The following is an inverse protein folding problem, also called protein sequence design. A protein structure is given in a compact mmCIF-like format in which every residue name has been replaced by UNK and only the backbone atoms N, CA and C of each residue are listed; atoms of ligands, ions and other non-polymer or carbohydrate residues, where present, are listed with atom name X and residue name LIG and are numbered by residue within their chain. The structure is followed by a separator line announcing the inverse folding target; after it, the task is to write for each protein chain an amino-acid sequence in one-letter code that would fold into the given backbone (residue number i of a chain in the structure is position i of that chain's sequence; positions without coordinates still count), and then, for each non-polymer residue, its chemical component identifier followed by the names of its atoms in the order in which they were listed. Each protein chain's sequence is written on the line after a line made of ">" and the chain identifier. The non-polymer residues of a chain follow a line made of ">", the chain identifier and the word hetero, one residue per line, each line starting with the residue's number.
data_IF_201066948705
#
_entry.id   IF_201066948705
#
_cell.length_a   1.000
_cell.length_b   1.000
_cell.length_c   1.000
_cell.angle_alpha   90.00
_cell.angle_beta   90.00
_cell.angle_gamma   90.00
#
_symmetry.space_group_name_H-M   'P 1'
#
loop_
_entity.id
_entity.type
_entity.pdbx_description
1 polymer ?
#
# COMPACT_ATOMS: atom_id res chain seq x y z
N UNK A 1 -42.76 -48.67 -59.93
CA UNK A 1 -41.53 -47.86 -60.48
C UNK A 1 -42.48 -46.33 -59.93
N UNK A 2 -41.68 -45.46 -58.81
CA UNK A 2 -42.26 -44.77 -58.12
C UNK A 2 -41.21 -43.50 -57.53
N UNK A 3 -41.35 -42.36 -57.47
CA UNK A 3 -40.23 -41.36 -57.47
C UNK A 3 -39.63 -41.41 -55.77
N UNK A 4 -38.59 -41.15 -55.46
CA UNK A 4 -37.96 -41.10 -54.45
C UNK A 4 -38.47 -39.72 -54.12
N UNK A 5 -38.82 -39.12 -52.83
CA UNK A 5 -39.05 -38.06 -51.81
C UNK A 5 -38.07 -37.87 -50.74
N UNK A 6 -36.94 -37.29 -50.68
CA UNK A 6 -36.79 -36.61 -48.95
C UNK A 6 -37.67 -36.40 -47.95
N UNK A 7 -37.19 -36.82 -46.74
CA UNK A 7 -37.32 -35.76 -45.55
C UNK A 7 -36.73 -36.43 -44.29
N UNK A 8 -35.89 -35.26 -44.12
CA UNK A 8 -35.36 -35.52 -42.93
C UNK A 8 -35.55 -35.60 -41.30
N UNK A 9 -35.09 -35.58 -40.25
CA UNK A 9 -35.54 -35.75 -39.08
C UNK A 9 -35.41 -34.85 -38.14
N UNK A 10 -36.51 -34.79 -37.33
CA UNK A 10 -36.68 -33.25 -36.22
C UNK A 10 -34.95 -33.54 -35.22
N UNK A 11 -34.69 -32.50 -34.92
CA UNK A 11 -33.62 -32.03 -33.86
C UNK A 11 -34.47 -31.59 -32.67
N UNK A 12 -34.43 -31.82 -31.18
CA UNK A 12 -35.34 -31.32 -30.71
C UNK A 12 -34.40 -30.11 -29.85
N UNK A 13 -35.00 -28.93 -29.35
CA UNK A 13 -34.53 -27.94 -28.70
C UNK A 13 -33.55 -28.33 -26.83
N UNK A 14 -32.90 -27.38 -26.89
CA UNK A 14 -32.23 -27.56 -25.78
C UNK A 14 -32.14 -25.76 -25.73
N UNK A 15 -32.40 -25.01 -24.97
CA UNK A 15 -32.37 -23.56 -24.43
C UNK A 15 -31.92 -23.15 -23.72
N UNK A 16 -30.79 -22.52 -23.80
CA UNK A 16 -29.74 -22.13 -22.94
C UNK A 16 -30.11 -20.97 -21.87
N UNK A 17 -30.19 -21.59 -20.29
CA UNK A 17 -30.85 -20.54 -19.61
C UNK A 17 -29.17 -19.41 -19.32
N UNK A 18 -29.66 -18.12 -19.60
CA UNK A 18 -28.92 -17.07 -19.67
C UNK A 18 -29.37 -16.21 -18.47
N UNK A 19 -28.31 -16.47 -17.10
CA UNK A 19 -28.44 -16.36 -15.80
C UNK A 19 -28.19 -14.80 -16.19
N UNK A 20 -29.50 -13.82 -16.36
CA UNK A 20 -28.82 -12.34 -15.77
C UNK A 20 -28.45 -12.07 -14.75
N UNK A 21 -26.93 -11.19 -14.18
CA UNK A 21 -26.81 -10.94 -12.84
C UNK A 21 -27.27 -9.89 -12.62
N UNK A 22 -28.11 -9.65 -12.00
CA UNK A 22 -28.39 -8.04 -11.22
C UNK A 22 -27.52 -7.05 -10.72
N UNK A 23 -26.64 -6.07 -11.56
CA UNK A 23 -26.21 -5.36 -11.17
C UNK A 23 -26.61 -4.53 -10.45
N UNK A 24 -27.25 -4.61 -9.11
CA UNK A 24 -27.60 -3.31 -7.96
C UNK A 24 -26.94 -2.07 -7.94
N UNK A 25 -26.97 -1.38 -8.99
CA UNK A 25 -26.21 0.00 -9.10
C UNK A 25 -27.04 0.61 -8.12
N UNK A 26 -26.30 0.40 -6.80
CA UNK A 26 -27.08 1.37 -5.65
C UNK A 26 -26.82 3.16 -6.40
N UNK A 27 -26.81 3.81 -6.95
CA UNK A 27 -27.05 5.37 -6.99
C UNK A 27 -27.06 6.17 -5.63
N UNK A 28 -25.85 6.05 -5.07
CA UNK A 28 -25.33 7.34 -4.05
C UNK A 28 -25.48 8.40 -5.27
N UNK A 29 -26.53 9.86 -4.01
CA UNK A 29 -26.34 10.56 -3.83
C UNK A 29 -25.73 11.15 -4.15
N UNK A 30 -25.14 11.66 -5.35
CA UNK A 30 -24.03 12.49 -5.62
C UNK A 30 -24.08 14.11 -5.26
N UNK A 31 -23.52 14.46 -4.69
CA UNK A 31 -23.39 15.87 -3.93
C UNK A 31 -22.11 16.66 -4.16
N UNK A 32 -22.24 18.41 -4.41
CA UNK A 32 -21.18 19.24 -4.12
C UNK A 32 -20.63 19.39 -2.56
N UNK A 33 -19.53 18.34 -1.91
CA UNK A 33 -19.05 18.57 -0.72
C UNK A 33 -18.14 20.02 -0.87
N UNK A 34 -18.52 21.50 -0.32
CA UNK A 34 -17.83 22.36 -0.09
C UNK A 34 -17.01 21.93 1.60
N UNK A 35 -15.57 22.16 1.55
CA UNK A 35 -15.19 21.44 2.92
C UNK A 35 -14.16 23.09 2.76
N UNK A 36 -14.10 23.59 4.46
CA UNK A 36 -13.26 24.28 4.58
C UNK A 36 -11.98 23.77 4.92
N UNK A 37 -10.78 23.97 4.45
CA UNK A 37 -9.77 23.34 4.67
C UNK A 37 -8.70 24.00 5.74
N UNK A 38 -9.00 25.18 6.03
CA UNK A 38 -8.35 25.70 7.18
C UNK A 38 -7.75 27.06 6.71
N UNK A 39 -7.06 27.83 7.39
CA UNK A 39 -6.16 28.95 7.26
C UNK A 39 -4.81 28.89 6.43
N UNK A 40 -4.84 29.35 5.29
CA UNK A 40 -3.62 29.95 4.35
C UNK A 40 -1.91 29.06 5.14
N UNK A 41 -1.90 29.51 6.56
CA UNK A 41 -0.24 28.92 7.32
C UNK A 41 -0.93 27.46 7.69
N UNK A 42 -1.93 27.15 7.58
CA UNK A 42 -2.49 25.40 8.29
C UNK A 42 -2.12 24.71 7.14
N UNK A 43 -2.87 24.94 6.11
CA UNK A 43 -2.41 24.02 4.67
C UNK A 43 -1.03 23.79 4.31
N UNK A 44 -0.33 25.18 4.39
CA UNK A 44 0.68 25.04 3.76
C UNK A 44 1.42 24.31 4.47
N UNK A 45 1.01 23.86 5.64
CA UNK A 45 2.13 22.96 7.07
C UNK A 45 1.44 21.66 6.17
N UNK A 46 0.14 21.06 6.48
CA UNK A 46 -0.66 20.30 6.40
C UNK A 46 0.23 19.73 4.65
N UNK A 47 0.30 20.24 3.94
CA UNK A 47 0.31 19.77 2.53
C UNK A 47 1.62 19.80 1.93
N UNK A 48 2.65 20.31 3.10
CA UNK A 48 4.26 20.78 2.77
C UNK A 48 4.91 21.92 1.96
N UNK A 49 3.78 22.69 1.62
CA UNK A 49 4.02 23.65 0.77
C UNK A 49 5.22 24.24 1.00
N UNK A 50 5.91 25.23 0.05
CA UNK A 50 6.16 24.34 -1.13
C UNK A 50 6.84 23.21 -0.98
N UNK A 51 6.31 22.27 -2.21
CA UNK A 51 6.66 20.87 -1.35
C UNK A 51 7.57 20.15 -3.02
N UNK A 52 7.93 20.99 -3.95
CA UNK A 52 8.49 20.58 -5.21
C UNK A 52 9.56 21.99 -5.48
N UNK A 53 10.21 22.40 -4.98
CA UNK A 53 10.76 24.08 -5.18
C UNK A 53 12.41 24.05 -3.91
N UNK A 54 12.82 24.14 -4.56
CA UNK A 54 14.27 24.63 -4.59
C UNK A 54 14.69 26.39 -4.67
N UNK A 55 15.52 26.53 -5.46
CA UNK A 55 15.67 27.86 -6.03
C UNK A 55 14.65 27.83 -7.05
N UNK A 56 14.69 26.95 -7.85
CA UNK A 56 13.85 26.78 -8.97
C UNK A 56 12.52 25.62 -8.50
N UNK A 57 11.25 26.20 -9.23
CA UNK A 57 10.55 24.71 -8.94
C UNK A 57 10.12 23.73 -9.92
N UNK A 58 10.24 22.45 -9.46
CA UNK A 58 10.05 21.40 -10.59
C UNK A 58 8.94 21.89 -11.45
N UNK A 59 7.66 22.25 -10.13
CA UNK A 59 6.31 22.76 -10.80
C UNK A 59 5.67 23.84 -9.72
N UNK A 60 5.57 24.93 -10.99
CA UNK A 60 5.35 26.12 -9.97
C UNK A 60 3.65 26.34 -9.95
N UNK A 61 3.71 25.34 -8.99
CA UNK A 61 1.84 25.36 -8.40
C UNK A 61 1.76 26.45 -7.39
N UNK A 62 0.83 26.79 -7.27
CA UNK A 62 0.10 27.69 -6.39
C UNK A 62 -0.18 26.55 -4.75
N UNK A 63 -0.60 27.06 -4.14
CA UNK A 63 -1.18 26.78 -2.68
C UNK A 63 -2.51 25.64 -2.76
N UNK A 64 -3.26 26.58 -3.70
CA UNK A 64 -4.73 26.03 -4.32
C UNK A 64 -4.36 24.65 -5.31
N UNK A 65 -3.22 24.93 -6.08
CA UNK A 65 -3.07 23.85 -7.22
C UNK A 65 -2.76 22.75 -6.66
N UNK A 66 -1.59 23.06 -5.37
CA UNK A 66 -0.92 21.65 -4.94
C UNK A 66 -1.65 21.07 -4.06
N UNK A 67 -3.03 21.59 -3.21
CA UNK A 67 -4.21 20.85 -2.88
C UNK A 67 -5.28 20.07 -3.80
N UNK A 68 -5.65 21.08 -4.64
CA UNK A 68 -6.40 20.15 -5.75
C UNK A 68 -5.91 19.00 -6.10
N UNK A 69 -4.56 18.99 -6.45
CA UNK A 69 -3.88 17.40 -6.91
C UNK A 69 -3.94 16.53 -6.09
N UNK A 70 -3.61 17.05 -4.88
CA UNK A 70 -3.64 15.70 -4.10
C UNK A 70 -4.87 15.52 -3.87
N UNK A 71 -6.34 16.14 -3.37
CA UNK A 71 -7.54 15.91 -3.01
C UNK A 71 -8.07 15.42 -4.79
N UNK A 72 -7.41 15.75 -6.11
CA UNK A 72 -8.30 14.66 -7.16
C UNK A 72 -7.58 13.49 -7.07
N UNK A 73 -6.50 13.07 -6.61
CA UNK A 73 -5.60 11.57 -6.52
C UNK A 73 -6.70 11.07 -5.53
N UNK A 74 -7.08 11.70 -4.58
CA UNK A 74 -8.10 10.84 -3.49
C UNK A 74 -8.97 10.41 -4.45
N UNK A 75 -10.14 11.22 -4.62
CA UNK A 75 -11.08 11.22 -5.07
C UNK A 75 -11.33 9.97 -6.01
N UNK A 76 -10.18 10.06 -7.07
CA UNK A 76 -10.21 8.99 -8.08
C UNK A 76 -9.36 7.73 -7.63
N UNK A 77 -8.54 7.31 -6.50
CA UNK A 77 -8.37 6.28 -6.03
C UNK A 77 -9.64 5.54 -5.19
N UNK A 78 -10.56 6.49 -4.79
CA UNK A 78 -12.25 5.87 -4.43
C UNK A 78 -12.35 5.65 -4.86
N UNK A 79 -12.18 5.66 -6.43
CA UNK A 79 -13.01 5.56 -7.55
C UNK A 79 -14.20 6.22 -8.39
N UNK A 80 -13.90 7.53 -7.77
CA UNK A 80 -15.10 8.41 -8.69
C UNK A 80 -14.79 9.64 -9.48
N UNK A 81 -14.42 8.33 -10.43
CA UNK A 81 -13.84 8.66 -12.15
C UNK A 81 -14.34 10.29 -12.52
N UNK A 82 -15.55 10.43 -12.04
CA UNK A 82 -16.12 11.57 -12.19
C UNK A 82 -16.20 12.82 -12.07
N UNK A 83 -15.42 12.74 -10.43
CA UNK A 83 -15.18 13.31 -9.67
C UNK A 83 -14.47 14.86 -9.93
N UNK A 84 -14.55 15.90 -9.39
CA UNK A 84 -14.14 17.26 -9.87
C UNK A 84 -13.41 17.53 -8.58
N UNK A 85 -12.47 18.31 -8.46
CA UNK A 85 -12.09 18.99 -7.14
C UNK A 85 -11.62 20.46 -7.64
N UNK A 86 -12.28 21.77 -7.06
CA UNK A 86 -11.62 22.94 -6.73
C UNK A 86 -11.09 23.16 -5.81
N UNK A 87 -10.08 23.88 -5.49
CA UNK A 87 -9.48 24.26 -4.57
C UNK A 87 -9.55 25.79 -4.20
N UNK A 88 -9.77 26.98 -3.79
CA UNK A 88 -9.86 28.07 -3.86
C UNK A 88 -9.84 28.64 -2.78
N UNK A 89 -8.97 30.25 -2.39
CA UNK A 89 -8.67 30.95 -1.33
C UNK A 89 -9.29 32.14 -1.24
N UNK A 90 -10.24 32.79 0.10
CA UNK A 90 -11.29 33.79 0.60
C UNK A 90 -10.67 34.45 2.24
N UNK A 91 -10.41 35.49 1.81
CA UNK A 91 -10.12 36.13 2.96
C UNK A 91 -9.33 35.13 3.68
N UNK A 92 -8.10 34.49 3.36
CA UNK A 92 -6.83 33.91 3.83
C UNK A 92 -7.67 32.49 4.36
N UNK A 93 -8.44 31.79 3.87
CA UNK A 93 -9.19 30.79 3.98
C UNK A 93 -9.21 29.78 2.81
N UNK A 94 -9.02 28.86 2.78
CA UNK A 94 -8.98 27.59 1.87
C UNK A 94 -9.93 27.20 1.86
N UNK A 95 -10.70 26.52 0.98
CA UNK A 95 -12.25 25.73 0.51
C UNK A 95 -11.73 24.62 -0.65
N UNK A 96 -12.09 23.75 -0.18
CA UNK A 96 -12.21 22.63 -1.69
C UNK A 96 -13.52 22.14 -1.60
N UNK A 97 -13.86 22.56 -2.84
CA UNK A 97 -15.69 21.82 -3.54
C UNK A 97 -15.22 20.80 -4.61
N UNK A 98 -15.52 19.83 -3.69
CA UNK A 98 -15.79 18.44 -4.48
C UNK A 98 -17.02 17.75 -4.81
N UNK A 99 -17.26 17.56 -6.43
CA UNK A 99 -18.25 17.13 -6.67
C UNK A 99 -18.53 15.70 -7.48
N UNK A 100 -19.64 15.00 -7.76
CA UNK A 100 -19.18 13.62 -8.14
C UNK A 100 -19.28 13.03 -7.36
N UNK A 101 -19.24 13.06 -5.70
CA UNK A 101 -18.47 11.94 -4.48
C UNK A 101 -20.02 11.83 -3.79
N UNK A 102 -19.79 10.74 -2.61
CA UNK A 102 -20.98 11.28 -1.55
C UNK A 102 -20.68 12.53 -0.79
N UNK A 103 -22.13 12.52 -0.22
CA UNK A 103 -22.55 14.06 0.53
C UNK A 103 -21.52 14.03 1.76
N UNK A 104 -21.38 13.16 2.19
CA UNK A 104 -20.21 13.21 3.64
C UNK A 104 -19.06 12.87 3.05
N UNK A 105 -18.51 12.58 2.15
CA UNK A 105 -17.03 12.33 1.43
C UNK A 105 -15.94 13.34 1.86
N UNK A 106 -16.29 14.76 2.41
CA UNK A 106 -15.35 15.64 3.25
C UNK A 106 -15.09 15.03 4.33
N UNK A 107 -15.90 13.89 5.20
CA UNK A 107 -15.84 13.72 7.03
C UNK A 107 -14.33 12.80 6.82
N UNK A 108 -13.56 11.92 5.67
CA UNK A 108 -12.65 11.35 5.95
C UNK A 108 -11.66 12.51 5.53
N UNK A 109 -11.84 13.17 4.80
CA UNK A 109 -10.66 13.80 4.34
C UNK A 109 -10.28 15.29 5.46
N UNK A 110 -11.29 15.72 6.57
CA UNK A 110 -11.56 16.33 7.68
C UNK A 110 -10.70 15.78 8.26
N UNK A 111 -11.06 14.17 8.85
CA UNK A 111 -10.34 13.36 9.66
C UNK A 111 -8.79 13.24 10.02
N UNK A 112 -8.31 12.96 8.57
CA UNK A 112 -6.85 12.98 7.89
C UNK A 112 -6.05 14.49 8.16
N UNK A 113 -7.33 15.64 7.87
CA UNK A 113 -6.42 16.97 8.39
C UNK A 113 -6.03 17.39 10.24
N UNK A 114 -7.16 16.68 10.19
CA UNK A 114 -7.00 16.76 11.79
C UNK A 114 -5.75 15.89 12.43
N UNK A 115 -5.99 14.91 12.05
CA UNK A 115 -4.58 13.72 12.37
C UNK A 115 -3.42 14.32 11.98
N UNK A 116 -3.51 15.20 10.57
CA UNK A 116 -2.23 16.33 10.15
C UNK A 116 -2.49 17.05 11.21
N UNK A 117 -2.65 17.79 12.09
CA UNK A 117 -2.42 18.82 12.77
C UNK A 117 -1.53 18.33 13.82
N UNK A 118 -1.89 16.90 14.41
CA UNK A 118 -1.29 16.05 15.50
C UNK A 118 0.22 15.48 14.81
N UNK A 119 0.53 15.61 13.84
CA UNK A 119 1.84 15.06 13.03
C UNK A 119 2.29 16.55 12.71
N UNK A 120 2.17 17.75 12.72
CA UNK A 120 3.00 18.88 12.84
C UNK A 120 3.48 19.37 14.05
N UNK A 121 2.13 18.97 15.01
CA UNK A 121 2.64 19.36 16.27
C UNK A 121 3.94 18.26 16.81
N UNK A 122 3.68 16.78 16.44
CA UNK A 122 4.99 16.37 16.91
C UNK A 122 6.04 16.69 15.75
N UNK A 123 6.20 17.07 14.53
CA UNK A 123 7.15 17.67 13.68
C UNK A 123 7.76 18.60 14.01
N UNK A 124 7.05 19.74 15.05
CA UNK A 124 7.56 21.36 15.49
C UNK A 124 8.12 20.40 16.92
N UNK A 125 7.77 19.82 17.83
CA UNK A 125 8.46 19.58 18.48
C UNK A 125 9.58 18.74 18.42
N UNK A 126 10.02 18.10 17.55
CA UNK A 126 10.99 16.83 16.78
C UNK A 126 12.18 18.23 16.27
N UNK A 127 11.82 19.37 16.07
CA UNK A 127 12.75 20.55 15.33
C UNK A 127 13.12 21.31 16.45
N UNK A 128 11.93 21.41 17.24
CA UNK A 128 12.18 22.30 18.56
C UNK A 128 13.72 21.51 19.62
N UNK A 129 13.52 20.70 19.17
CA UNK A 129 14.31 19.55 19.90
C UNK A 129 15.65 19.33 19.65
N UNK A 130 16.58 19.65 17.85
CA UNK A 130 17.24 19.88 17.35
C UNK A 130 17.49 18.41 16.43
N UNK A 131 16.51 17.72 16.56
CA UNK A 131 16.22 16.45 16.01
C UNK A 131 15.51 15.92 14.69
N UNK A 132 15.37 17.61 13.83
CA UNK A 132 14.67 17.78 12.87
C UNK A 132 15.39 17.64 11.80
N UNK A 133 16.17 16.90 10.90
CA UNK A 133 16.93 16.98 9.70
C UNK A 133 16.34 18.25 8.81
N UNK A 134 17.48 19.54 7.96
CA UNK A 134 16.98 20.18 7.04
C UNK A 134 16.54 19.55 5.88
N UNK A 135 16.99 18.16 5.64
CA UNK A 135 15.94 17.94 4.14
C UNK A 135 15.41 16.71 4.22
N UNK A 136 14.49 17.11 5.77
CA UNK A 136 12.94 16.52 6.07
C UNK A 136 12.04 17.10 5.88
N UNK A 137 10.94 16.76 5.26
CA UNK A 137 9.51 17.19 5.35
C UNK A 137 8.63 16.28 5.70
N UNK A 138 7.59 17.48 6.66
CA UNK A 138 6.58 16.65 7.16
C UNK A 138 5.62 16.28 5.71
N UNK A 139 5.21 15.20 5.75
CA UNK A 139 4.45 14.43 5.05
C UNK A 139 3.68 13.61 5.28
N UNK A 140 2.07 14.12 4.88
CA UNK A 140 0.50 13.02 5.12
C UNK A 140 0.86 12.45 4.26
N UNK A 141 0.15 11.58 4.12
CA UNK A 141 -0.57 10.55 3.29
C UNK A 141 -1.81 11.21 2.37
N UNK A 142 -1.15 12.29 1.23
CA UNK A 142 -1.85 12.82 1.13
C UNK A 142 -2.16 11.93 -0.46
N UNK A 143 -3.57 12.38 -1.11
CA UNK A 143 -3.80 11.39 -2.30
C UNK A 143 -4.00 10.44 -2.44
N UNK A 144 -4.09 9.71 -0.89
CA UNK A 144 -4.74 8.64 -0.76
C UNK A 144 -5.94 8.55 -0.82
N UNK A 145 -6.73 6.73 -1.43
CA UNK A 145 -7.95 6.60 -1.19
C UNK A 145 -7.96 6.55 0.57
N UNK A 146 -9.52 7.39 0.46
CA UNK A 146 -9.75 8.17 1.86
C UNK A 146 -10.93 7.11 2.36
N UNK A 147 -12.00 6.56 1.51
CA UNK A 147 -13.37 5.85 1.57
C UNK A 147 -13.10 4.65 1.10
N UNK A 148 -13.31 4.78 0.26
CA UNK A 148 -12.70 2.92 -0.63
C UNK A 148 -12.47 2.18 -0.44
N UNK A 149 -11.42 2.20 0.79
CA UNK A 149 -10.29 1.45 1.26
C UNK A 149 -10.36 0.13 1.22
N UNK A 150 -9.49 -0.75 0.60
CA UNK A 150 -9.63 -2.51 0.94
C UNK A 150 -8.82 -3.13 2.05
N UNK A 151 -7.71 -2.25 2.20
CA UNK A 151 -6.61 -2.85 3.52
C UNK A 151 -5.78 -1.44 3.85
N UNK A 152 -5.07 -1.88 4.91
CA UNK A 152 -4.11 -0.57 4.90
C UNK A 152 -2.48 -1.01 5.31
N UNK A 153 -1.74 -0.33 5.16
CA UNK A 153 -0.64 -0.47 5.23
C UNK A 153 0.64 0.12 6.09
N UNK A 154 1.00 -0.27 7.42
CA UNK A 154 1.72 0.71 8.02
C UNK A 154 3.18 0.39 7.46
N UNK A 155 3.72 1.49 7.18
CA UNK A 155 5.17 1.63 7.08
C UNK A 155 6.28 2.82 7.76
N UNK A 156 7.56 2.41 7.41
CA UNK A 156 8.26 3.32 8.32
C UNK A 156 8.08 4.40 7.85
N UNK A 157 8.47 5.35 6.69
CA UNK A 157 8.70 6.55 6.49
C UNK A 157 7.93 6.40 4.77
N UNK A 158 7.94 7.60 4.26
CA UNK A 158 7.74 8.05 2.93
C UNK A 158 9.35 8.61 2.17
N UNK A 159 9.64 7.95 1.03
CA UNK A 159 11.09 8.47 0.40
C UNK A 159 10.41 10.26 0.04
N UNK A 160 11.45 10.86 0.24
CA UNK A 160 11.38 12.56 -0.42
C UNK A 160 11.16 12.72 -1.78
N UNK A 161 11.47 12.00 -2.65
CA UNK A 161 11.30 11.78 -4.07
C UNK A 161 9.92 11.60 -4.58
N UNK A 162 8.92 11.07 -3.85
CA UNK A 162 7.52 10.60 -3.85
C UNK A 162 6.80 12.21 -3.67
N UNK A 163 7.50 12.81 -2.43
CA UNK A 163 7.04 14.22 -2.10
C UNK A 163 7.35 15.34 -3.90
N UNK A 164 8.42 15.92 -3.37
CA UNK A 164 9.12 16.51 -4.30
C UNK A 164 9.73 16.47 -5.75
N UNK A 165 9.37 15.34 -6.10
CA UNK A 165 9.52 15.01 -7.33
C UNK A 165 8.01 14.09 -8.12
N UNK A 166 7.67 12.91 -7.79
CA UNK A 166 6.47 12.68 -8.30
C UNK A 166 5.41 13.31 -8.06
N UNK A 167 5.41 13.96 -6.80
CA UNK A 167 3.56 14.68 -5.81
C UNK A 167 2.92 13.53 -6.19
N UNK A 168 3.10 12.34 -5.79
CA UNK A 168 2.00 11.10 -5.52
C UNK A 168 2.91 10.82 -4.72
N UNK A 169 2.42 10.14 -3.52
CA UNK A 169 2.56 9.43 -1.70
C UNK A 169 2.68 7.75 -2.66
N UNK A 170 1.78 7.20 -3.83
CA UNK A 170 1.83 5.85 -4.28
C UNK A 170 3.32 5.67 -5.22
N UNK A 171 4.36 6.61 -5.41
CA UNK A 171 4.95 6.76 -6.20
C UNK A 171 6.94 6.54 -5.76
N UNK A 172 7.19 5.15 -5.59
CA UNK A 172 8.07 5.14 -4.90
C UNK A 172 8.52 3.56 -5.60
N UNK A 173 9.58 2.87 -5.07
CA UNK A 173 10.49 1.65 -5.99
C UNK A 173 9.14 0.79 -4.96
N UNK A 174 9.72 1.13 -3.69
CA UNK A 174 8.82 -0.01 -2.36
C UNK A 174 7.10 0.03 -2.90
N UNK A 175 5.95 1.19 -3.22
CA UNK A 175 5.08 0.97 -3.58
C UNK A 175 4.48 0.34 -4.91
N UNK A 176 5.82 1.25 -5.57
CA UNK A 176 4.97 0.16 -6.74
C UNK A 176 5.46 -0.96 -7.39
N UNK A 177 6.59 -1.48 -6.49
CA UNK A 177 6.96 -3.25 -6.37
C UNK A 177 5.51 -3.57 -5.47
N UNK A 178 4.87 -3.28 -4.66
CA UNK A 178 4.28 -3.70 -3.99
C UNK A 178 2.91 -3.63 -4.74
N UNK A 179 2.14 -2.76 -5.61
CA UNK A 179 0.87 -2.59 -6.62
C UNK A 179 1.46 -3.82 -7.35
N UNK A 180 2.60 -3.80 -8.07
CA UNK A 180 3.17 -5.46 -9.38
C UNK A 180 2.46 -6.70 -8.67
N UNK A 181 2.70 -6.76 -7.23
CA UNK A 181 2.69 -8.03 -6.06
C UNK A 181 0.98 -8.08 -6.07
N UNK A 182 0.45 -7.24 -5.66
CA UNK A 182 -1.05 -7.27 -5.67
C UNK A 182 -1.71 -7.42 -6.82
N UNK A 183 -1.38 -7.07 -7.97
CA UNK A 183 -1.84 -7.46 -9.17
C UNK A 183 -1.59 -8.94 -9.83
N UNK A 184 -0.34 -9.32 -9.33
CA UNK A 184 0.03 -10.95 -9.72
C UNK A 184 -1.49 -11.64 -9.09
N UNK A 185 -1.55 -11.23 -7.60
CA UNK A 185 -2.29 -11.49 -6.94
C UNK A 185 -4.18 -11.36 -7.41
N UNK A 186 -4.04 -10.68 -8.65
CA UNK A 186 -5.81 -10.83 -9.19
C UNK A 186 -5.92 -9.33 -8.57
N UNK A 187 -5.39 -8.55 -8.15
CA UNK A 187 -6.17 -7.44 -7.75
C UNK A 187 -5.60 -6.35 -9.59
N UNK A 188 -6.64 -5.80 -10.20
CA UNK A 188 -6.97 -5.07 -11.42
C UNK A 188 -5.63 -3.93 -10.91
N UNK A 189 -4.77 -3.29 -11.64
CA UNK A 189 -3.59 -2.34 -11.51
C UNK A 189 -4.53 -0.97 -11.26
N UNK A 190 -5.40 -0.89 -11.87
CA UNK A 190 -6.46 0.45 -11.64
C UNK A 190 -7.08 0.53 -10.24
N UNK A 191 -6.88 -0.45 -9.44
CA UNK A 191 -7.98 -1.22 -8.15
C UNK A 191 -6.81 -1.26 -7.04
N UNK A 192 -5.51 -1.53 -7.04
CA UNK A 192 -4.24 -1.11 -6.17
C UNK A 192 -4.02 -0.15 -5.36
N UNK A 193 -4.61 1.06 -6.12
CA UNK A 193 -4.52 2.20 -4.62
C UNK A 193 -5.48 2.25 -3.64
N UNK A 194 -6.55 1.57 -3.85
CA UNK A 194 -7.38 1.16 -2.67
C UNK A 194 -6.50 0.08 -1.54
N UNK A 195 -5.85 -0.69 -2.04
CA UNK A 195 -5.23 -1.65 -1.16
C UNK A 195 -3.69 -1.08 -0.41
N UNK A 196 -4.16 -0.18 -0.73
CA UNK A 196 -2.10 0.87 -0.25
C UNK A 196 -2.41 1.90 0.11
N UNK A 197 -3.62 2.24 1.16
CA UNK A 197 -4.29 3.16 2.15
C UNK A 197 -3.13 3.53 2.92
N UNK A 198 -1.73 3.76 2.78
CA UNK A 198 -0.18 4.06 4.05
C UNK A 198 -0.41 4.73 5.25
N UNK A 199 -0.55 4.39 6.60
CA UNK A 199 0.13 4.97 7.61
C UNK A 199 1.71 5.12 7.96
N UNK A 200 1.88 5.95 8.03
CA UNK A 200 3.25 6.44 7.91
C UNK A 200 4.09 6.33 9.80
N UNK A 201 4.51 5.31 10.26
CA UNK A 201 5.12 5.83 11.57
C UNK A 201 5.57 6.67 11.59
N UNK A 202 6.41 7.32 10.78
CA UNK A 202 7.41 8.72 11.13
C UNK A 202 6.95 9.39 9.72
N UNK A 203 5.87 10.11 9.97
CA UNK A 203 5.22 11.11 8.55
C UNK A 203 6.37 12.14 7.96
N UNK A 204 7.56 11.19 7.67
CA UNK A 204 8.68 12.29 7.29
C UNK A 204 9.34 11.99 6.15
N UNK A 205 9.00 12.81 4.84
CA UNK A 205 9.77 12.81 3.64
C UNK A 205 11.01 12.56 3.97
N UNK A 206 11.89 11.77 3.54
CA UNK A 206 13.64 11.86 3.70
C UNK A 206 14.23 11.30 2.62
N UNK A 207 15.33 11.38 2.49
CA UNK A 207 15.95 10.44 1.57
C UNK A 207 15.56 8.78 1.99
N UNK A 208 15.50 7.84 1.01
CA UNK A 208 15.65 6.62 0.94
C UNK A 208 16.49 5.80 1.96
N UNK A 209 17.99 6.22 2.45
CA UNK A 209 18.42 6.04 3.46
C UNK A 209 18.42 6.50 4.57
N UNK A 210 17.56 7.04 4.89
CA UNK A 210 17.69 7.78 6.06
C UNK A 210 16.86 6.90 7.50
N UNK A 211 16.29 5.99 6.62
CA UNK A 211 15.66 4.87 7.56
C UNK A 211 16.34 4.55 9.15
N UNK A 212 17.69 4.49 9.20
CA UNK A 212 18.38 4.73 10.63
C UNK A 212 18.27 6.31 11.15
N UNK A 213 18.33 7.04 11.13
CA UNK A 213 18.02 8.19 11.05
C UNK A 213 16.91 8.70 12.03
N UNK A 214 16.03 7.79 11.43
CA UNK A 214 14.19 8.03 12.46
C UNK A 214 14.62 7.46 12.94
N UNK A 215 15.18 6.33 13.45
CA UNK A 215 14.87 5.61 15.00
C UNK A 215 15.06 6.40 15.84
N UNK A 216 14.32 6.29 16.80
CA UNK A 216 14.27 7.46 18.20
C UNK A 216 13.08 8.46 17.87
N UNK A 217 12.58 9.36 16.69
CA UNK A 217 11.84 9.75 15.86
C UNK A 217 10.20 9.51 16.57
N UNK A 218 10.18 8.09 16.09
CA UNK A 218 8.71 7.63 16.37
C UNK A 218 7.47 8.65 17.13
N UNK A 219 8.11 8.19 18.43
CA UNK A 219 7.56 8.65 19.69
C UNK A 219 6.67 10.07 19.30
N UNK A 220 7.58 10.88 18.94
CA UNK A 220 6.97 12.61 18.86
C UNK A 220 5.41 12.20 17.70
N UNK A 221 4.82 11.27 17.22
CA UNK A 221 3.93 11.30 16.33
C UNK A 221 2.92 10.35 17.03
N UNK A 222 2.66 9.52 17.80
CA UNK A 222 2.31 8.75 18.73
C UNK A 222 0.93 9.20 18.78
N UNK A 223 0.33 10.49 19.15
CA UNK A 223 -0.90 10.87 19.12
C UNK A 223 -1.61 10.61 17.36
N UNK A 224 -0.89 11.21 16.61
CA UNK A 224 -1.44 10.99 14.93
C UNK A 224 -1.36 9.50 14.47
N UNK A 225 -0.41 8.83 14.71
CA UNK A 225 0.03 7.28 14.62
C UNK A 225 -1.83 6.19 15.01
N UNK A 226 -1.92 6.76 15.85
CA UNK A 226 -2.80 6.15 16.90
C UNK A 226 -4.14 6.75 16.37
N UNK A 227 -4.62 7.92 16.51
CA UNK A 227 -5.35 8.20 15.76
C UNK A 227 -5.57 7.89 14.13
N UNK A 228 -4.18 8.13 13.28
CA UNK A 228 -4.74 7.43 11.52
C UNK A 228 -4.99 5.71 12.03
N UNK A 229 -4.55 4.83 12.49
CA UNK A 229 -4.72 3.83 12.98
C UNK A 229 -6.13 3.98 13.23
N UNK A 230 -6.57 4.16 14.23
CA UNK A 230 -8.25 4.04 14.11
C UNK A 230 -9.10 4.33 13.33
N UNK A 231 -8.92 5.83 12.40
CA UNK A 231 -9.55 5.97 11.52
C UNK A 231 -9.75 5.76 10.28
N UNK A 232 -8.63 4.84 9.71
CA UNK A 232 -8.00 4.31 8.16
C UNK A 232 -8.88 2.75 8.59
N UNK A 233 -8.59 2.26 9.77
CA UNK A 233 -8.53 0.93 9.93
C UNK A 233 -10.03 0.08 10.09
N UNK A 234 -10.76 1.11 9.97
CA UNK A 234 -12.54 0.98 9.65
C UNK A 234 -12.80 1.72 8.15
N UNK A 235 -13.85 0.90 7.34
CA UNK A 235 -14.83 1.11 6.39
C UNK A 235 -15.96 1.51 6.66
N UNK A 236 -16.62 2.60 5.66
CA UNK A 236 -18.05 3.04 6.12
C UNK A 236 -19.15 2.58 6.87
N UNK A 237 -19.05 1.52 7.19
CA UNK A 237 -20.23 0.73 7.98
C UNK A 237 -19.38 0.16 8.99
N UNK A 238 -18.15 0.61 9.49
CA UNK A 238 -17.66 0.27 10.58
C UNK A 238 -16.53 -0.93 11.16
N UNK A 239 -16.77 -1.70 9.49
CA UNK A 239 -16.22 -2.91 9.91
C UNK A 239 -14.55 -2.85 9.58
N UNK A 240 -13.94 -3.88 10.56
CA UNK A 240 -12.48 -3.48 10.18
C UNK A 240 -11.97 -4.22 8.81
N UNK A 241 -10.89 -3.20 8.33
CA UNK A 241 -10.21 -3.48 7.43
C UNK A 241 -8.66 -4.35 7.58
N UNK A 242 -8.05 -5.48 6.29
CA UNK A 242 -7.16 -5.72 6.57
C UNK A 242 -6.08 -4.86 6.89
N UNK A 243 -5.00 -4.90 7.90
CA UNK A 243 -3.43 -4.08 7.87
C UNK A 243 -2.29 -5.47 7.29
N UNK A 244 -1.53 -4.61 6.65
CA UNK A 244 -0.02 -5.15 6.39
C UNK A 244 1.09 -4.35 7.41
N UNK A 245 1.93 -4.53 8.37
CA UNK A 245 2.70 -4.34 8.96
C UNK A 245 4.29 -4.52 8.21
N UNK A 246 4.99 -3.79 7.86
CA UNK A 246 5.89 -3.82 6.92
C UNK A 246 7.31 -2.95 7.42
N UNK A 247 8.28 -4.55 7.81
CA UNK A 247 9.90 -4.47 8.69
C UNK A 247 9.44 -4.08 9.34
N UNK A 248 10.79 -4.56 9.86
CA UNK A 248 11.39 -4.62 11.83
C UNK A 248 10.68 -3.22 12.45
N UNK A 249 10.57 -2.02 11.86
CA UNK A 249 10.44 -0.45 12.58
C UNK A 249 9.04 -0.79 13.15
N UNK A 250 8.20 -0.68 11.71
CA UNK A 250 6.82 -1.13 12.41
C UNK A 250 6.25 -2.13 12.83
N UNK A 251 6.54 -3.38 12.81
CA UNK A 251 5.77 -4.85 13.85
C UNK A 251 6.54 -4.37 15.30
N UNK A 252 7.81 -3.67 15.19
CA UNK A 252 7.95 -3.18 16.80
C UNK A 252 6.79 -1.65 17.87
N UNK A 253 6.81 -1.03 16.49
CA UNK A 253 5.93 0.60 16.94
C UNK A 253 4.57 -0.84 17.39
N UNK A 254 4.16 -1.89 16.32
CA UNK A 254 3.21 -2.45 16.79
C UNK A 254 2.56 -2.96 17.92
N UNK A 255 3.93 -3.83 18.68
CA UNK A 255 4.26 -4.41 19.99
C UNK A 255 4.09 -3.06 21.07
N UNK A 256 5.28 -1.87 20.86
CA UNK A 256 4.89 -0.95 21.78
C UNK A 256 3.05 -0.16 22.15
N UNK A 257 2.70 0.02 20.90
CA UNK A 257 1.30 0.84 20.89
C UNK A 257 0.62 -0.12 21.44
N UNK A 258 0.24 -1.98 20.97
CA UNK A 258 -0.83 -2.34 21.62
C UNK A 258 -0.56 -3.52 22.07
N UNK A 259 0.87 -3.81 22.04
CA UNK A 259 1.43 -5.22 22.98
C UNK A 259 1.28 -6.51 21.97
N UNK A 260 1.06 -6.44 20.36
CA UNK A 260 1.24 -7.47 19.96
C UNK A 260 2.25 -7.46 19.23
N UNK A 261 2.55 -8.62 19.41
CA UNK A 261 3.71 -9.52 18.20
C UNK A 261 3.67 -9.96 17.37
N UNK A 262 4.22 -9.75 15.84
CA UNK A 262 3.96 -9.99 14.78
C UNK A 262 4.99 -10.17 14.19
N UNK A 263 5.37 -11.43 13.46
CA UNK A 263 6.25 -11.75 12.82
C UNK A 263 6.38 -11.62 11.12
N UNK A 264 6.98 -11.71 10.49
CA UNK A 264 7.15 -12.29 8.90
C UNK A 264 6.70 -13.15 8.59
N UNK A 265 4.92 -12.66 7.72
CA UNK A 265 3.71 -14.34 8.13
C UNK A 265 3.59 -14.47 9.28
N UNK A 266 3.87 -14.07 10.25
CA UNK A 266 3.17 -14.00 11.54
C UNK A 266 1.63 -13.08 11.62
N UNK A 267 0.73 -13.83 11.90
CA UNK A 267 -0.98 -13.00 12.57
C UNK A 267 -0.73 -12.22 13.71
N UNK A 268 -1.37 -11.26 13.60
CA UNK A 268 -1.91 -10.24 15.29
C UNK A 268 -3.29 -9.79 15.08
N UNK A 269 -3.80 -9.24 16.37
CA UNK A 269 -5.05 -8.58 16.32
C UNK A 269 -4.64 -7.71 17.21
N UNK A 270 -5.10 -6.22 16.66
CA UNK A 270 -4.64 -5.12 17.43
C UNK A 270 -6.42 -4.42 17.40
N UNK A 271 -6.45 -3.54 18.75
CA UNK A 271 -7.55 -2.79 18.60
C UNK A 271 -7.55 -1.55 19.30
N UNK A 272 -8.00 -0.68 17.79
CA UNK A 272 -7.42 0.74 17.84
C UNK A 272 -8.53 1.92 18.87
N UNK A 273 -9.66 1.09 18.86
CA UNK A 273 -11.08 1.30 19.18
C UNK A 273 -11.48 0.10 20.23
N UNK A 274 -12.89 0.14 21.13
CA UNK A 274 -13.38 -0.71 21.89
C UNK A 274 -14.02 -1.17 20.86
N UNK A 275 -14.51 -2.90 20.75
CA UNK A 275 -15.21 -3.15 20.05
C UNK A 275 -14.56 -3.73 18.43
N UNK A 276 -13.61 -3.02 17.55
CA UNK A 276 -13.19 -2.76 16.84
C UNK A 276 -11.81 -3.98 16.56
N UNK A 277 -11.34 -4.83 15.92
CA UNK A 277 -10.51 -6.21 16.16
C UNK A 277 -10.10 -5.85 14.66
N UNK A 278 -8.98 -5.45 14.41
CA UNK A 278 -8.08 -5.49 12.92
C UNK A 278 -6.93 -6.64 12.90
N UNK A 279 -7.71 -7.47 11.90
CA UNK A 279 -6.53 -8.17 11.60
C UNK A 279 -5.14 -7.39 10.88
N UNK A 280 -3.76 -7.93 11.42
CA UNK A 280 -2.86 -7.66 11.24
C UNK A 280 -1.71 -8.56 10.69
N UNK A 281 -0.95 -8.69 9.63
CA UNK A 281 -0.27 -9.47 9.15
C UNK A 281 1.12 -8.90 9.24
N UNK A 282 2.16 -9.75 9.47
CA UNK A 282 3.49 -8.95 9.30
C UNK A 282 4.17 -9.58 8.13
N UNK A 283 5.05 -8.31 7.31
CA UNK A 283 5.46 -8.91 6.29
C UNK A 283 7.15 -7.88 6.13
N UNK A 284 7.70 -8.59 5.26
CA UNK A 284 9.57 -8.20 5.13
C UNK A 284 8.78 -6.19 4.57
N UNK A 285 9.62 -5.47 4.70
CA UNK A 285 9.66 -4.32 3.77
C UNK A 285 9.27 -4.61 2.50
N UNK A 286 8.69 -3.50 1.69
CA UNK A 286 8.78 -4.09 0.56
C UNK A 286 9.96 -3.73 -0.45
N UNK A 287 10.66 -3.32 0.10
CA UNK A 287 12.07 -2.36 -0.33
C UNK A 287 13.26 -4.02 0.26
N UNK A 288 13.00 -4.93 1.19
CA UNK A 288 14.27 -5.37 1.64
C UNK A 288 14.56 -6.59 0.72
N UNK A 289 13.71 -7.11 -0.35
CA UNK A 289 14.01 -7.51 -1.56
C UNK A 289 15.42 -7.80 -2.31
N UNK A 290 15.64 -6.15 -2.54
CA UNK A 290 17.15 -5.68 -3.25
C UNK A 290 18.01 -5.97 -2.41
N UNK A 291 18.06 -5.67 -1.05
CA UNK A 291 18.85 -6.01 0.26
C UNK A 291 19.31 -8.01 0.45
N UNK A 292 18.25 -8.31 0.15
CA UNK A 292 18.43 -9.53 0.57
C UNK A 292 18.84 -10.20 -0.36
N UNK A 293 18.71 -9.64 -1.57
CA UNK A 293 18.99 -10.36 -2.85
C UNK A 293 20.55 -9.55 -3.62
N UNK A 294 21.16 -8.70 -3.06
CA UNK A 294 22.16 -8.33 -3.09
C UNK A 294 23.68 -9.27 -2.50
N UNK A 295 24.58 -9.70 -3.77
CA UNK A 295 25.34 -10.69 -3.48
C UNK A 295 26.55 -9.65 -2.62
N UNK A 296 26.57 -9.15 -2.59
CA UNK A 296 27.87 -7.84 -1.96
C UNK A 296 27.22 -7.98 0.13
N UNK A 297 26.28 -8.28 0.34
CA UNK A 297 25.88 -9.23 1.48
C UNK A 297 26.19 -10.75 1.94
N UNK A 298 26.10 -11.10 0.80
CA UNK A 298 27.12 -12.72 0.61
C UNK A 298 28.47 -13.27 0.58
N UNK A 299 29.45 -11.77 0.74
CA UNK A 299 30.75 -11.97 0.01
C UNK A 299 31.02 -12.10 -1.31
N UNK A 300 30.29 -11.78 -2.17
CA UNK A 300 30.00 -12.04 -3.47
C UNK A 300 29.48 -13.25 -4.16
N UNK A 301 28.86 -14.06 -2.83
CA UNK A 301 27.82 -14.99 -3.14
C UNK A 301 26.61 -15.16 -3.88
N UNK A 302 26.75 -14.97 -5.36
CA UNK A 302 24.92 -14.98 -5.84
C UNK A 302 24.34 -15.78 -5.54
N UNK A 303 24.37 -17.14 -5.29
CA UNK A 303 24.16 -18.34 -5.05
C UNK A 303 23.41 -18.48 -4.07
N UNK A 304 23.56 -17.69 -2.78
CA UNK A 304 23.06 -17.09 -1.36
C UNK A 304 22.48 -16.14 -1.50
N UNK A 305 22.71 -15.10 -2.30
CA UNK A 305 21.80 -14.08 -2.73
C UNK A 305 20.53 -14.31 -3.00
N UNK A 306 20.51 -15.22 -4.23
CA UNK A 306 19.36 -15.62 -4.81
C UNK A 306 18.39 -16.28 -4.06
N UNK A 307 19.26 -17.43 -3.05
CA UNK A 307 18.58 -18.41 -2.39
C UNK A 307 17.70 -17.58 -1.31
N UNK A 308 18.10 -16.51 -0.60
CA UNK A 308 17.50 -15.27 -0.10
C UNK A 308 16.69 -14.64 -0.68
N UNK A 309 16.95 -14.09 -1.73
CA UNK A 309 16.06 -13.43 -2.53
C UNK A 309 14.68 -14.43 -3.16
N UNK A 310 14.76 -15.29 -3.23
CA UNK A 310 13.88 -16.47 -3.88
C UNK A 310 12.88 -16.36 -2.22
N UNK A 311 13.28 -16.77 -0.93
CA UNK A 311 12.43 -17.13 -0.39
C UNK A 311 11.57 -15.36 0.67
N UNK A 312 12.57 -14.20 0.30
CA UNK A 312 11.86 -12.95 0.36
C UNK A 312 10.63 -12.79 -0.29
N UNK A 313 11.02 -13.14 -1.85
CA UNK A 313 9.82 -13.01 -2.71
C UNK A 313 8.63 -13.68 -2.58
N UNK A 314 9.20 -15.26 -1.89
CA UNK A 314 7.64 -16.23 -1.59
C UNK A 314 7.03 -15.89 -0.69
N UNK A 315 7.90 -14.93 0.31
CA UNK A 315 6.83 -14.58 1.30
C UNK A 315 6.05 -13.11 1.33
N UNK A 316 6.87 -11.94 0.44
CA UNK A 316 6.30 -11.08 -0.16
C UNK A 316 4.90 -11.42 -1.08
N UNK A 317 4.94 -12.23 -1.84
CA UNK A 317 3.69 -12.73 -2.56
C UNK A 317 2.74 -13.23 -1.51
N UNK A 318 2.92 -14.36 -0.72
CA UNK A 318 2.30 -14.59 0.19
C UNK A 318 1.39 -13.38 1.11
N UNK A 319 2.44 -12.62 1.50
CA UNK A 319 1.84 -11.64 2.24
C UNK A 319 1.07 -10.69 1.52
N UNK A 320 1.34 -10.00 0.13
CA UNK A 320 0.88 -9.65 -0.99
C UNK A 320 -0.96 -10.21 -1.31
N UNK A 321 -0.67 -11.70 -1.61
CA UNK A 321 -2.00 -12.68 -1.35
C UNK A 321 -3.25 -12.32 -0.57
N UNK A 322 -2.45 -12.50 0.50
CA UNK A 322 -3.32 -12.11 1.69
C UNK A 322 -4.19 -10.83 1.99
N UNK A 323 -3.35 -9.79 1.79
CA UNK A 323 -4.10 -8.44 1.84
C UNK A 323 -4.81 -8.43 0.65
N UNK A 324 -4.79 -8.94 -0.60
CA UNK A 324 -5.29 -8.97 -2.00
C UNK A 324 -7.34 -9.57 -0.89
N UNK A 325 -6.83 -10.74 -0.70
CA UNK A 325 -7.92 -11.70 -0.64
C UNK A 325 -9.01 -10.85 0.69
N UNK A 326 -7.87 -10.82 1.80
CA UNK A 326 -8.66 -10.36 2.52
C UNK A 326 -9.48 -8.91 2.29
N UNK A 327 -8.62 -7.51 1.98
CA UNK A 327 -9.37 -6.76 1.44
C UNK A 327 -10.69 -6.73 0.51
N UNK A 328 -10.05 -7.99 -0.29
CA UNK A 328 -11.52 -8.22 -1.09
C UNK A 328 -12.61 -8.73 -1.07
N UNK A 329 -12.41 -9.42 0.21
CA UNK A 329 -13.40 -10.20 0.81
C UNK A 329 -13.47 -9.64 2.20
N UNK A 330 -13.95 -8.40 2.96
CA UNK A 330 -14.65 -8.51 4.56
C UNK A 330 -15.06 -9.70 4.59
N UNK A 331 -14.38 -9.30 6.29
CA UNK A 331 -14.87 -10.47 6.99
C UNK A 331 -14.33 -12.28 6.82
N UNK A 332 -13.00 -12.45 5.51
CA UNK A 332 -12.75 -13.57 5.56
C UNK A 332 -11.92 -13.95 6.98
N UNK A 333 -11.46 -14.89 6.81
CA UNK A 333 -11.04 -16.12 8.08
C UNK A 333 -9.24 -15.08 7.54
N UNK A 334 -8.60 -14.76 8.88
CA UNK A 334 -7.39 -14.23 8.69
C UNK A 334 -5.67 -15.41 8.45
N UNK A 335 -6.42 -16.71 9.31
CA UNK A 335 -5.37 -17.57 9.00
C UNK A 335 -5.32 -18.74 8.23
N UNK A 336 -7.03 -18.86 7.78
CA UNK A 336 -7.38 -19.64 6.38
C UNK A 336 -6.76 -18.80 5.09
N UNK A 337 -6.63 -17.57 5.34
CA UNK A 337 -6.23 -17.08 3.88
C UNK A 337 -4.62 -17.29 4.00
N UNK A 338 -4.24 -16.85 4.95
CA UNK A 338 -2.61 -16.62 5.56
C UNK A 338 -2.01 -17.94 4.96
N UNK A 339 -2.81 -19.10 5.03
CA UNK A 339 -2.35 -20.50 5.13
C UNK A 339 -2.38 -21.21 3.27
N UNK A 340 -3.60 -20.68 2.89
CA UNK A 340 -3.82 -20.97 1.29
C UNK A 340 -2.60 -19.68 1.03
N UNK A 341 -2.54 -19.12 0.85
CA UNK A 341 -1.92 -17.83 0.23
C UNK A 341 -0.36 -18.58 0.45
N UNK A 342 0.50 -18.90 1.40
CA UNK A 342 1.32 -19.11 1.57
C UNK A 342 1.66 -20.36 1.40
N UNK A 343 0.83 -21.39 1.05
CA UNK A 343 0.74 -23.02 0.01
C UNK A 343 0.66 -22.37 -1.42
N UNK A 344 -0.10 -21.35 -1.87
CA UNK A 344 -0.30 -20.80 -3.05
C UNK A 344 1.38 -20.80 -3.50
N UNK A 345 2.08 -19.76 -3.00
CA UNK A 345 3.25 -18.89 -3.58
C UNK A 345 4.26 -20.30 -2.90
N UNK A 346 4.95 -20.49 -1.64
CA UNK A 346 5.73 -21.40 -1.48
C UNK A 346 5.81 -22.66 -1.73
N UNK A 347 4.92 -23.51 -2.41
CA UNK A 347 4.38 -24.67 -2.86
C UNK A 347 4.34 -25.06 -4.18
N UNK A 348 2.78 -24.72 -4.35
CA UNK A 348 2.05 -25.23 -5.58
C UNK A 348 2.71 -24.52 -7.28
N UNK A 349 3.30 -23.09 -6.63
CA UNK A 349 3.70 -21.95 -7.41
C UNK A 349 4.73 -21.64 -7.68
N UNK A 350 5.75 -22.29 -6.56
CA UNK A 350 7.08 -21.98 -6.74
C UNK A 350 7.83 -21.77 -7.60
N UNK A 351 7.86 -22.17 -8.43
CA UNK A 351 8.06 -21.93 -9.94
C UNK A 351 8.21 -20.45 -10.97
N UNK A 352 6.54 -20.19 -10.18
CA UNK A 352 6.25 -18.86 -11.08
C UNK A 352 7.14 -17.52 -9.84
N UNK A 353 7.01 -18.13 -8.28
CA UNK A 353 7.90 -17.43 -7.29
C UNK A 353 9.04 -16.73 -7.94
N UNK A 354 10.00 -17.96 -8.25
CA UNK A 354 11.57 -18.13 -9.12
C UNK A 354 11.17 -17.20 -10.25
N UNK A 355 10.43 -17.99 -10.72
CA UNK A 355 10.43 -16.59 -12.27
C UNK A 355 10.30 -14.74 -12.00
N UNK A 356 9.56 -15.00 -11.34
CA UNK A 356 9.01 -13.58 -10.78
C UNK A 356 10.39 -12.80 -9.79
N UNK A 357 10.78 -13.43 -9.31
CA UNK A 357 11.88 -13.03 -8.83
C UNK A 357 13.42 -13.19 -9.81
N UNK A 358 13.79 -13.37 -10.87
CA UNK A 358 14.82 -13.56 -11.66
C UNK A 358 14.03 -12.63 -12.82
N UNK A 359 12.71 -12.56 -13.06
CA UNK A 359 12.52 -11.51 -13.89
C UNK A 359 12.66 -9.41 -13.20
N UNK A 360 12.14 -9.15 -11.98
CA UNK A 360 11.55 -8.17 -11.43
C UNK A 360 13.28 -7.68 -10.62
N UNK A 361 13.80 -8.99 -9.87
CA UNK A 361 15.35 -8.76 -9.27
C UNK A 361 16.48 -8.67 -10.17
N UNK A 362 16.60 -9.94 -10.34
CA UNK A 362 17.76 -10.32 -11.92
C UNK A 362 17.86 -9.38 -13.07
N UNK A 363 16.52 -8.88 -13.79
CA UNK A 363 16.10 -8.61 -14.44
C UNK A 363 16.31 -9.41 -15.96
N UNK A 364 16.55 -10.68 -15.71
CA UNK A 364 16.48 -11.73 -16.97
C UNK A 364 15.09 -11.43 -17.82
N UNK A 365 15.28 -12.20 -18.94
CA UNK A 365 13.97 -12.59 -19.74
C UNK A 365 13.17 -13.30 -18.81
N UNK A 366 11.79 -13.40 -19.43
CA UNK A 366 11.12 -14.72 -19.24
C UNK A 366 11.96 -16.39 -19.57
N UNK A 367 12.43 -16.07 -20.78
CA UNK A 367 12.83 -17.50 -20.84
C UNK A 367 14.13 -17.77 -20.70
N UNK A 368 15.37 -16.78 -19.49
CA UNK A 368 16.43 -16.88 -19.30
C UNK A 368 15.70 -16.94 -17.28
N UNK A 369 14.98 -16.58 -16.51
CA UNK A 369 14.56 -17.07 -15.59
C UNK A 369 13.83 -18.21 -15.79
N UNK A 370 12.85 -18.83 -17.08
CA UNK A 370 12.52 -20.25 -17.02
C UNK A 370 13.64 -21.21 -16.82
N UNK A 371 15.04 -21.15 -17.73
CA UNK A 371 15.71 -21.84 -17.63
C UNK A 371 16.39 -21.69 -16.49
N UNK A 372 16.80 -20.38 -16.00
CA UNK A 372 17.50 -20.31 -14.33
C UNK A 372 16.88 -21.30 -13.09
N UNK A 373 15.30 -21.35 -13.04
CA UNK A 373 14.40 -21.98 -12.56
C UNK A 373 14.55 -23.25 -12.99
N UNK A 374 14.81 -23.47 -13.54
CA UNK A 374 14.54 -25.40 -13.89
C UNK A 374 16.18 -25.93 -13.78
N UNK A 375 16.99 -25.37 -13.25
CA UNK A 375 18.25 -25.29 -12.80
C UNK A 375 18.22 -26.26 -11.37
N UNK A 376 19.14 -27.56 -11.06
CA UNK A 376 19.11 -28.35 -9.99
C UNK A 376 19.11 -27.08 -8.94
N UNK A 377 20.27 -26.64 -8.64
CA UNK A 377 20.13 -26.01 -7.25
C UNK A 377 19.55 -25.16 -7.17
N UNK A 378 18.77 -24.28 -7.96
CA UNK A 378 17.62 -23.56 -8.14
C UNK A 378 16.39 -24.42 -7.62
N UNK A 379 15.98 -25.18 -8.12
CA UNK A 379 15.29 -26.39 -7.79
C UNK A 379 15.47 -27.07 -6.34
N UNK A 380 16.48 -26.94 -5.75
CA UNK A 380 16.52 -27.48 -4.46
C UNK A 380 16.05 -26.55 -3.71
N UNK A 381 16.34 -25.72 -3.94
CA UNK A 381 16.46 -23.86 -2.99
C UNK A 381 14.34 -23.71 -2.63
N UNK A 382 13.79 -24.00 -4.24
CA UNK A 382 12.48 -23.76 -4.21
C UNK A 382 12.04 -24.89 -3.39
N UNK A 383 12.78 -26.06 -2.81
CA UNK A 383 11.69 -27.08 -2.03
C UNK A 383 11.90 -26.52 -0.46
N UNK A 384 12.94 -25.07 -0.28
CA UNK A 384 12.92 -24.53 1.18
C UNK A 384 12.08 -23.31 1.48
N UNK A 385 11.26 -22.78 0.53
CA UNK A 385 11.16 -21.55 0.36
C UNK A 385 10.62 -21.24 1.82
N UNK A 386 10.08 -21.82 2.80
CA UNK A 386 9.32 -22.10 3.91
C UNK A 386 10.54 -21.95 4.96
N UNK A 387 11.99 -22.41 4.82
CA UNK A 387 12.76 -22.47 5.59
C UNK A 387 13.49 -20.89 6.00
N UNK A 388 14.42 -20.30 7.30
CA UNK A 388 14.58 -19.42 7.02
C UNK A 388 15.74 -19.17 6.20
N UNK A 389 16.07 -17.84 5.89
CA UNK A 389 16.41 -17.11 5.35
C UNK A 389 18.45 -17.38 5.06
N UNK A 390 19.42 -17.04 4.33
CA UNK A 390 20.76 -17.56 4.90
C UNK A 390 20.55 -16.63 5.24
N UNK A 391 21.97 -16.46 6.48
CA UNK A 391 22.22 -15.58 7.36
C UNK A 391 23.14 -14.21 5.98
N UNK A 392 23.05 -13.34 6.19
CA UNK A 392 24.12 -12.28 5.65
C UNK A 392 25.37 -12.33 6.14
N UNK A 393 26.75 -11.94 5.39
CA UNK A 393 27.91 -12.04 6.08
C UNK A 393 28.12 -10.20 6.70
N UNK A 394 27.15 -9.23 6.23
CA UNK A 394 26.66 -7.92 6.74
C UNK A 394 25.34 -7.59 7.76
N UNK A 395 25.41 -6.71 8.62
CA UNK A 395 24.41 -6.59 9.21
C UNK A 395 23.36 -6.11 8.64
N UNK A 396 21.70 -6.37 8.15
CA UNK A 396 20.96 -6.12 7.85
C UNK A 396 20.86 -4.10 8.08
N UNK A 397 20.63 -3.31 7.09
CA UNK A 397 20.19 -2.04 8.08
C UNK A 397 18.56 -1.70 8.68
N UNK A 398 19.23 -1.66 9.46
CA UNK A 398 18.03 -1.60 10.97
C UNK A 398 17.07 -1.06 10.52
N UNK A 399 16.81 -0.45 9.28
CA UNK A 399 15.25 -0.05 9.22
C UNK A 399 14.43 -0.76 7.88
N UNK A 400 15.02 -1.83 7.62
CA UNK A 400 14.11 -2.31 6.67
C UNK A 400 13.41 -4.13 7.14
#
# INVERSE_FOLDING_TARGET
>A
MKLAGLSLPLAALTLGGLTLSSLTLSTAAQANVDLKLGNTQRVTQLFSYPNNCSVICFRNWTLEQTVEHYLTQSVRRDGYSTAKVKVKTDNNQLYANISGVPKDYGKPLTALLDAGDLAYKGASKLNSDGKWTYSWYLFLPLGMALENRKSVELLHFPPDYSLTQAQDYLRSATTDRWATLLTTNGIPTEQTPGYQTIIDIAPIAAPATAGKDLEGVYGYFQDYQTTMVKQVSQNASGGALPMVAFGAPVRNWIKQQYGATVSVLGLAQISPSVGLKVPVLGSNHPSYIWYAADPENYDGDEAKADAAGLKVMGQDLSAACWQARMGSKPGSDPAVQLKSCTQNWQVANKEQTCALFYTSIRKLTPEQAQAKCATTPVQSQLKQLKEPAPSMSSEAPPHI
#
